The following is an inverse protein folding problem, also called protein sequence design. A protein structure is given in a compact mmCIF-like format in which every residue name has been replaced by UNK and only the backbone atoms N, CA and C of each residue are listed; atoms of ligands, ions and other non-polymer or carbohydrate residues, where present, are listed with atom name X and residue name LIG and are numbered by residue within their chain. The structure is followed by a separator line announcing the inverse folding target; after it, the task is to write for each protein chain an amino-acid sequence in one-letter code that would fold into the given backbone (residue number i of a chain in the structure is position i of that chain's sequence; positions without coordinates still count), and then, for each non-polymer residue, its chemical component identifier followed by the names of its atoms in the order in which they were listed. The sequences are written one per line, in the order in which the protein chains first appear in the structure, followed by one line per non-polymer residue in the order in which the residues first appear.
data_IF_477175652452
#
_entry.id   IF_477175652452
#
_cell.length_a   1.000
_cell.length_b   1.000
_cell.length_c   1.000
_cell.angle_alpha   90.00
_cell.angle_beta   90.00
_cell.angle_gamma   90.00
#
_symmetry.space_group_name_H-M   'P 1'
#
loop_
_entity.id
_entity.type
_entity.pdbx_description
1 polymer ?
#
# COMPACT_ATOMS: atom_id res chain seq x y z
N UNK A 1 34.70 32.62 42.07
CA UNK A 1 34.24 31.76 41.36
C UNK A 1 32.42 31.96 41.22
N UNK A 2 32.01 32.61 40.50
CA UNK A 2 30.25 33.07 40.67
C UNK A 2 29.41 31.20 40.63
N UNK A 3 28.26 31.22 41.42
CA UNK A 3 27.91 30.17 41.64
C UNK A 3 26.36 30.69 40.53
N UNK A 4 26.42 29.63 39.49
CA UNK A 4 25.21 29.81 38.49
C UNK A 4 23.82 29.31 39.11
N UNK A 5 23.00 30.41 39.00
CA UNK A 5 21.72 30.25 39.85
C UNK A 5 20.93 29.03 39.63
N UNK A 6 19.91 28.77 39.81
CA UNK A 6 19.73 27.48 40.10
C UNK A 6 18.72 27.48 38.47
N UNK A 7 17.99 28.45 38.23
CA UNK A 7 17.45 28.25 36.96
C UNK A 7 18.59 28.30 35.84
N UNK A 8 19.70 28.79 35.78
CA UNK A 8 20.75 28.82 34.77
C UNK A 8 21.03 27.54 34.58
N UNK A 9 21.56 26.81 35.37
CA UNK A 9 22.02 25.50 35.83
C UNK A 9 20.64 24.28 34.82
N UNK A 10 19.62 24.90 35.01
CA UNK A 10 18.49 23.83 34.91
C UNK A 10 18.77 23.91 33.47
N UNK A 11 18.25 25.59 32.75
CA UNK A 11 18.59 26.28 31.39
C UNK A 11 19.65 25.18 30.35
N UNK A 12 20.74 24.88 31.42
CA UNK A 12 21.98 24.91 30.56
C UNK A 12 21.74 22.93 30.44
N UNK A 13 21.64 22.40 31.72
CA UNK A 13 20.92 21.04 30.99
C UNK A 13 19.94 20.49 30.26
N UNK A 14 19.14 21.14 30.30
CA UNK A 14 17.82 20.73 29.78
C UNK A 14 18.61 21.07 28.03
N UNK A 15 19.23 22.24 27.68
CA UNK A 15 19.60 22.49 26.44
C UNK A 15 20.83 21.64 26.09
N UNK A 16 21.92 21.17 26.26
CA UNK A 16 22.82 20.11 26.20
C UNK A 16 21.96 18.57 26.20
N UNK A 17 21.28 18.12 27.20
CA UNK A 17 20.23 17.05 26.45
C UNK A 17 19.71 16.75 25.35
N UNK A 18 18.63 17.92 25.12
CA UNK A 18 18.34 18.44 24.04
C UNK A 18 18.94 18.67 22.51
N UNK A 19 20.15 18.99 22.83
CA UNK A 19 21.45 18.99 21.70
C UNK A 19 21.81 17.63 21.31
N UNK A 20 21.65 16.94 22.45
CA UNK A 20 22.68 15.40 22.34
C UNK A 20 21.42 14.80 21.97
N UNK A 21 20.57 14.42 22.17
CA UNK A 21 19.35 13.44 21.94
C UNK A 21 19.04 14.10 19.99
N UNK A 22 19.02 15.39 20.02
CA UNK A 22 18.81 15.41 18.22
C UNK A 22 19.69 15.30 17.58
N UNK A 23 20.66 15.49 18.20
CA UNK A 23 22.16 14.39 17.28
C UNK A 23 22.61 13.47 17.23
N UNK A 24 21.88 12.90 17.99
CA UNK A 24 22.00 11.22 18.21
C UNK A 24 21.11 11.10 17.38
N UNK A 25 19.43 11.29 17.36
CA UNK A 25 18.77 11.12 16.29
C UNK A 25 18.62 11.42 14.86
N UNK A 26 19.20 12.65 14.85
CA UNK A 26 19.68 13.45 13.22
C UNK A 26 20.84 12.29 12.70
N UNK A 27 21.76 12.47 13.57
CA UNK A 27 22.83 10.71 13.48
C UNK A 27 22.28 9.32 12.57
N UNK A 28 21.38 9.12 13.42
CA UNK A 28 20.59 7.46 13.37
C UNK A 28 19.52 8.02 12.09
N UNK A 29 19.10 8.61 11.76
CA UNK A 29 18.44 8.85 10.85
C UNK A 29 19.12 9.16 9.57
N UNK A 30 19.90 9.66 9.67
CA UNK A 30 20.97 9.51 8.21
C UNK A 30 21.56 8.02 7.96
N UNK A 31 22.07 7.29 8.76
CA UNK A 31 22.31 6.18 8.34
C UNK A 31 21.58 4.95 7.89
N UNK A 32 20.32 5.63 8.52
CA UNK A 32 19.27 4.78 8.43
C UNK A 32 18.07 5.07 7.26
N UNK A 33 18.25 5.87 6.80
CA UNK A 33 17.40 6.47 5.46
C UNK A 33 17.86 5.82 4.44
N UNK A 34 18.85 5.46 3.66
CA UNK A 34 19.41 4.42 3.04
C UNK A 34 19.19 2.95 2.67
N UNK A 35 19.28 2.94 4.14
CA UNK A 35 18.73 0.99 4.25
C UNK A 35 17.21 0.79 3.91
N UNK A 36 16.29 1.58 4.25
CA UNK A 36 15.02 1.67 4.66
C UNK A 36 14.71 1.97 3.15
N UNK A 37 15.32 3.14 1.94
CA UNK A 37 14.97 3.31 1.13
C UNK A 37 15.02 2.05 -0.15
N UNK A 38 16.53 1.32 0.43
CA UNK A 38 16.56 -0.09 -0.16
C UNK A 38 15.91 -1.58 -0.33
N UNK A 39 14.83 -1.12 0.87
CA UNK A 39 14.06 -2.66 1.67
C UNK A 39 13.13 -1.69 0.80
N UNK A 40 12.51 -0.64 0.95
CA UNK A 40 11.52 -0.40 0.13
C UNK A 40 11.23 -0.45 -1.22
N UNK A 41 12.75 -0.54 -2.20
CA UNK A 41 13.05 -0.56 -3.25
C UNK A 41 12.35 -2.12 -3.77
N UNK A 42 13.07 -2.95 -3.04
CA UNK A 42 13.13 -4.34 -3.19
C UNK A 42 11.99 -5.16 -2.37
N UNK A 43 10.87 -4.20 -1.66
CA UNK A 43 10.00 -4.63 -1.70
C UNK A 43 8.48 -4.08 -2.21
N UNK A 44 9.16 -3.05 -3.32
CA UNK A 44 8.04 -2.61 -4.45
C UNK A 44 8.20 -3.50 -5.84
N UNK A 45 9.69 -4.32 -5.80
CA UNK A 45 9.86 -5.08 -6.93
C UNK A 45 8.89 -6.11 -6.50
N UNK A 46 9.21 -7.10 -5.28
CA UNK A 46 8.43 -8.15 -5.27
C UNK A 46 7.00 -8.12 -4.94
N UNK A 47 6.04 -6.85 -4.74
CA UNK A 47 5.14 -6.37 -4.63
C UNK A 47 4.43 -7.02 -6.15
N UNK A 48 4.96 -5.92 -6.76
CA UNK A 48 4.68 -6.07 -8.39
C UNK A 48 4.72 -7.24 -9.31
N UNK A 49 5.51 -8.33 -8.46
CA UNK A 49 5.32 -9.68 -8.68
C UNK A 49 4.40 -10.45 -8.04
N UNK A 50 4.15 -9.70 -6.89
CA UNK A 50 2.81 -10.90 -6.06
C UNK A 50 1.55 -10.66 -6.58
N UNK A 51 1.58 -8.91 -6.95
CA UNK A 51 0.04 -8.66 -7.97
C UNK A 51 -0.48 -8.98 -9.38
N UNK A 52 1.35 -8.90 -9.85
CA UNK A 52 0.81 -9.22 -11.46
C UNK A 52 0.60 -10.99 -11.98
N UNK A 53 -0.15 -11.14 -12.90
CA UNK A 53 0.00 -12.39 -13.57
C UNK A 53 1.90 -12.63 -13.83
N UNK A 54 1.79 -14.03 -13.91
CA UNK A 54 3.50 -14.54 -14.43
C UNK A 54 3.53 -13.33 -15.79
N UNK A 55 4.72 -12.60 -15.66
CA UNK A 55 5.19 -12.01 -16.59
C UNK A 55 6.99 -12.10 -16.86
N UNK A 56 7.69 -11.89 -17.87
CA UNK A 56 8.81 -11.61 -17.97
C UNK A 56 9.68 -10.27 -17.93
N UNK A 57 8.97 -9.39 -17.54
CA UNK A 57 9.48 -7.78 -17.65
C UNK A 57 8.15 -6.89 -17.58
N UNK A 58 8.62 -5.80 -16.90
CA UNK A 58 7.98 -5.13 -16.92
C UNK A 58 8.46 -3.60 -17.34
N UNK A 59 7.70 -2.21 -17.66
CA UNK A 59 7.83 -1.19 -18.47
C UNK A 59 7.48 -0.64 -16.30
N UNK A 60 8.02 0.91 -16.52
CA UNK A 60 7.62 1.84 -15.56
C UNK A 60 7.05 3.06 -16.27
N UNK A 61 6.69 3.52 -15.78
CA UNK A 61 5.67 4.76 -16.66
C UNK A 61 5.06 5.75 -15.84
N UNK A 62 5.54 7.04 -15.68
CA UNK A 62 5.21 7.99 -14.89
C UNK A 62 3.74 9.29 -15.56
N UNK A 63 3.00 9.11 -14.08
CA UNK A 63 1.83 9.75 -14.84
C UNK A 63 0.69 10.81 -13.61
N UNK A 64 0.40 11.75 -13.91
CA UNK A 64 -0.40 12.44 -12.86
C UNK A 64 -0.67 12.03 -11.81
N UNK A 65 -1.17 10.53 -11.51
CA UNK A 65 -1.66 10.08 -10.79
C UNK A 65 -0.77 8.88 -10.01
N UNK A 66 0.74 8.87 -10.20
CA UNK A 66 1.88 7.87 -9.62
C UNK A 66 2.38 7.61 -11.13
N UNK A 67 3.22 6.46 -10.59
CA UNK A 67 3.56 5.30 -11.70
C UNK A 67 3.06 4.48 -11.58
N UNK A 68 3.01 4.06 -13.52
CA UNK A 68 2.04 2.62 -13.43
C UNK A 68 3.06 1.71 -13.87
N UNK A 69 3.27 0.69 -13.67
CA UNK A 69 4.01 -0.56 -14.09
C UNK A 69 3.45 -1.55 -15.22
N UNK A 70 3.97 -1.66 -16.16
CA UNK A 70 3.17 -2.37 -17.37
C UNK A 70 3.86 -3.44 -17.75
N UNK A 71 2.81 -5.06 -16.80
CA UNK A 71 3.58 -5.94 -17.58
C UNK A 71 3.60 -6.91 -18.46
N UNK A 72 4.63 -7.28 -19.22
CA UNK A 72 4.71 -7.93 -20.36
C UNK A 72 4.94 -9.34 -20.65
N UNK A 73 4.56 -10.41 -21.17
CA UNK A 73 4.93 -11.67 -21.77
C UNK A 73 5.80 -11.79 -23.00
N UNK A 74 6.73 -12.54 -22.60
CA UNK A 74 7.82 -12.55 -23.91
C UNK A 74 7.96 -11.48 -25.13
N UNK A 75 8.57 -11.55 -26.20
CA UNK A 75 8.21 -10.62 -27.13
C UNK A 75 7.15 -10.00 -27.74
N UNK A 76 6.26 -10.43 -27.13
CA UNK A 76 4.88 -9.64 -27.45
C UNK A 76 4.68 -8.54 -26.69
N UNK A 77 4.21 -7.27 -27.48
CA UNK A 77 3.98 -5.84 -26.96
C UNK A 77 2.55 -5.51 -26.40
N UNK A 78 2.02 -6.50 -25.78
CA UNK A 78 0.80 -6.82 -25.54
C UNK A 78 1.13 -6.61 -23.64
N UNK A 79 0.15 -6.14 -23.35
CA UNK A 79 0.03 -6.28 -21.89
C UNK A 79 -0.40 -7.43 -21.03
N UNK A 80 0.16 -8.06 -19.98
CA UNK A 80 -0.71 -9.22 -19.43
C UNK A 80 -1.33 -8.44 -17.89
N UNK A 81 -0.93 -7.32 -17.67
CA UNK A 81 -1.33 -6.60 -16.47
C UNK A 81 -0.82 -5.15 -15.88
N UNK A 82 -1.50 -4.72 -15.61
CA UNK A 82 -1.21 -2.96 -15.05
C UNK A 82 -1.09 -3.03 -13.37
N UNK A 83 0.16 -2.63 -13.07
CA UNK A 83 0.04 -2.32 -11.47
C UNK A 83 0.01 -0.95 -11.42
N UNK A 84 0.08 -0.37 -10.11
CA UNK A 84 0.20 0.67 -9.58
C UNK A 84 0.15 0.74 -8.08
N UNK A 85 0.63 2.06 -7.67
CA UNK A 85 0.28 2.72 -6.22
C UNK A 85 -1.07 3.17 -5.57
N UNK A 86 -2.02 2.61 -4.91
CA UNK A 86 -2.82 3.10 -3.89
C UNK A 86 -2.45 3.73 -2.89
N UNK A 87 -2.60 4.47 -2.91
CA UNK A 87 -2.43 6.14 -0.94
C UNK A 87 -3.94 6.10 -0.44
N UNK A 88 -3.81 5.93 0.19
CA UNK A 88 -4.66 6.87 1.41
C UNK A 88 -4.66 6.53 2.81
N UNK A 89 -5.82 6.93 3.08
CA UNK A 89 -6.12 6.80 5.35
C UNK A 89 -6.79 5.61 5.29
N UNK A 90 -5.82 4.73 6.48
CA UNK A 90 -6.66 3.92 6.86
C UNK A 90 -7.52 4.40 8.28
N UNK A 91 -7.63 3.52 9.10
CA UNK A 91 -8.23 3.82 10.16
C UNK A 91 -7.49 4.61 11.19
N UNK A 92 -5.81 4.37 11.31
CA UNK A 92 -5.33 4.97 12.26
C UNK A 92 -4.02 5.57 10.98
N UNK A 93 -3.89 5.37 9.81
CA UNK A 93 -2.71 6.26 9.67
C UNK A 93 -3.21 5.98 7.76
N UNK A 94 -1.91 6.06 7.36
CA UNK A 94 -1.95 5.99 5.65
C UNK A 94 -1.41 4.84 5.46
N UNK A 95 -2.15 3.99 4.40
CA UNK A 95 -2.32 2.68 4.00
C UNK A 95 -1.63 2.88 2.57
N UNK A 96 -0.46 2.12 1.85
CA UNK A 96 0.34 2.27 0.71
C UNK A 96 -0.28 0.70 0.28
N UNK A 97 -0.76 0.80 -1.04
CA UNK A 97 -1.24 -0.97 -1.44
C UNK A 97 -0.90 -0.71 -2.56
N UNK A 98 0.24 -1.93 -3.09
CA UNK A 98 0.41 -1.99 -4.72
C UNK A 98 -0.90 -2.97 -5.10
N UNK A 99 -1.12 -2.27 -6.16
CA UNK A 99 -1.96 -3.00 -6.99
C UNK A 99 -2.37 -3.75 -8.57
N UNK A 100 -3.07 -4.70 -8.18
CA UNK A 100 -2.79 -5.11 -10.30
C UNK A 100 -4.03 -5.10 -10.73
N UNK A 101 -4.25 -4.91 -12.08
CA UNK A 101 -5.20 -4.79 -12.77
C UNK A 101 -5.05 -5.64 -14.42
N UNK A 102 -6.03 -6.49 -14.60
CA UNK A 102 -6.12 -6.98 -16.08
C UNK A 102 -6.27 -5.91 -16.88
N UNK A 103 -5.14 -6.28 -18.27
CA UNK A 103 -5.00 -4.78 -19.25
C UNK A 103 -6.17 -4.04 -19.73
N UNK A 104 -7.58 -5.05 -19.47
CA UNK A 104 -9.30 -4.31 -19.98
C UNK A 104 -9.35 -3.48 -18.96
N UNK A 105 -8.79 -3.32 -17.82
CA UNK A 105 -9.14 -3.05 -16.41
C UNK A 105 -10.71 -2.96 -15.61
N UNK A 106 -10.82 -4.59 -15.64
CA UNK A 106 -12.04 -4.87 -15.49
C UNK A 106 -11.62 -5.70 -14.26
N UNK A 107 -10.93 -6.36 -13.35
CA UNK A 107 -10.42 -7.05 -12.82
C UNK A 107 -9.11 -6.77 -12.15
N UNK A 108 -9.40 -6.72 -10.81
CA UNK A 108 -7.70 -7.38 -9.86
C UNK A 108 -7.16 -8.64 -10.12
N UNK A 109 -6.00 -8.44 -10.42
CA UNK A 109 -5.08 -9.18 -10.20
C UNK A 109 -4.54 -9.78 -9.27
N UNK A 110 -4.83 -9.09 -8.41
CA UNK A 110 -4.03 -9.34 -6.70
C UNK A 110 -3.79 -7.75 -6.07
N UNK A 111 -3.57 -7.73 -5.06
CA UNK A 111 -3.43 -6.39 -4.08
C UNK A 111 -1.99 -7.30 -2.78
N UNK A 112 -1.28 -6.01 -2.36
CA UNK A 112 -0.29 -6.21 -1.45
C UNK A 112 0.07 -5.28 -0.77
N UNK A 113 -0.50 -4.91 0.86
CA UNK A 113 -0.43 -4.29 1.88
C UNK A 113 0.65 -3.74 1.70
N UNK A 114 1.82 -2.51 1.34
CA UNK A 114 3.20 -2.35 1.48
C UNK A 114 3.72 -1.71 3.21
N UNK A 115 2.34 -0.60 3.15
CA UNK A 115 2.82 0.29 4.43
C UNK A 115 1.77 0.14 5.07
N UNK A 116 1.18 0.44 6.63
CA UNK A 116 0.37 0.49 6.99
C UNK A 116 0.22 0.68 8.77
N UNK A 117 -0.21 1.55 9.30
CA UNK A 117 -0.23 1.99 10.25
C UNK A 117 -1.39 1.50 11.10
N UNK A 118 -2.01 0.38 11.40
CA UNK A 118 -3.26 0.15 12.22
C UNK A 118 -3.11 -0.55 12.93
N UNK A 119 -4.20 -1.00 13.82
CA UNK A 119 -3.97 -1.23 14.96
C UNK A 119 -3.77 -2.96 15.31
N UNK A 120 -3.00 -3.15 15.78
CA UNK A 120 -1.81 -4.39 16.24
C UNK A 120 -3.49 -5.81 16.46
N UNK A 121 -3.58 -6.65 15.95
CA UNK A 121 -4.44 -7.44 15.89
C UNK A 121 -5.85 -7.53 15.25
N UNK A 122 -5.99 -6.27 14.88
CA UNK A 122 -7.55 -5.89 14.42
C UNK A 122 -6.68 -4.91 12.46
N UNK A 123 -6.87 -4.07 12.84
CA UNK A 123 -6.59 -3.77 11.56
C UNK A 123 -5.38 -3.98 10.82
N UNK A 124 -4.62 -4.23 11.26
CA UNK A 124 -3.25 -5.23 11.07
C UNK A 124 -3.56 -6.75 10.53
N UNK A 125 -5.06 -6.99 10.63
CA UNK A 125 -5.22 -8.28 9.57
C UNK A 125 -5.63 -7.80 8.15
N UNK A 126 -5.71 -6.55 7.68
CA UNK A 126 -5.65 -6.53 5.85
C UNK A 126 -4.45 -6.97 5.46
N UNK A 127 -3.36 -6.98 6.16
CA UNK A 127 -1.80 -7.70 5.55
C UNK A 127 -2.10 -9.37 6.39
N UNK A 128 -2.09 -9.40 7.66
CA UNK A 128 -1.71 -11.15 7.84
C UNK A 128 -2.85 -11.10 8.79
N UNK A 129 -3.60 -12.58 9.18
CA UNK A 129 -4.41 -12.59 10.18
C UNK A 129 -3.96 -13.99 10.16
N UNK A 130 -3.50 -13.61 12.24
CA UNK A 130 -2.63 -15.04 12.54
C UNK A 130 -3.43 -15.72 13.59
N UNK A 131 -5.01 -15.33 13.58
CA UNK A 131 -6.14 -15.67 13.98
C UNK A 131 -6.92 -17.22 13.53
N UNK A 132 -6.21 -17.02 11.67
CA UNK A 132 -6.52 -17.51 10.89
C UNK A 132 -5.55 -18.47 10.47
N UNK A 133 -5.51 -19.81 11.08
CA UNK A 133 -3.97 -20.60 10.83
C UNK A 133 -4.35 -20.96 9.11
N UNK A 134 -5.56 -21.20 9.06
CA UNK A 134 -5.71 -22.09 7.58
C UNK A 134 -4.99 -20.90 6.40
N UNK A 135 -5.47 -19.97 6.15
CA UNK A 135 -5.02 -18.80 5.51
C UNK A 135 -5.11 -17.60 6.37
N UNK A 136 -3.47 -17.49 6.62
CA UNK A 136 -3.33 -16.00 7.16
C UNK A 136 -3.17 -14.75 6.06
N UNK A 137 -3.33 -14.98 5.38
CA UNK A 137 -3.21 -14.13 4.04
C UNK A 137 -5.07 -13.85 3.51
N UNK A 138 -5.84 -14.31 3.97
CA UNK A 138 -6.99 -14.75 3.39
C UNK A 138 -7.71 -13.08 3.09
N UNK A 139 -7.57 -12.31 3.68
CA UNK A 139 -7.88 -10.64 3.30
C UNK A 139 -7.40 -10.24 1.74
N UNK A 140 -6.08 -9.98 1.77
CA UNK A 140 -5.62 -9.38 0.71
C UNK A 140 -5.63 -10.67 -0.42
N UNK A 141 -6.09 -11.95 -0.28
CA UNK A 141 -5.98 -13.39 -1.48
C UNK A 141 -7.43 -12.70 -2.20
N UNK A 142 -8.49 -12.43 -1.24
CA UNK A 142 -9.52 -12.63 -1.98
C UNK A 142 -10.33 -11.43 -2.95
N UNK A 143 -9.45 -10.72 -3.56
CA UNK A 143 -9.46 -9.50 -4.02
C UNK A 143 -9.19 -9.80 -5.16
N UNK A 144 -8.08 -11.16 -5.64
CA UNK A 144 -7.96 -11.92 -6.90
C UNK A 144 -9.10 -12.03 -7.80
N UNK A 145 -8.92 -11.71 -8.96
CA UNK A 145 -10.61 -11.95 -9.68
C UNK A 145 -11.58 -11.10 -9.69
N UNK A 146 -11.93 -10.12 -8.38
CA UNK A 146 -12.62 -8.73 -8.25
C UNK A 146 -12.62 -8.38 -9.15
N UNK A 147 -14.24 -7.76 -9.69
CA UNK A 147 -14.38 -6.99 -10.45
C UNK A 147 -14.67 -5.27 -10.32
N UNK A 148 -14.02 -4.42 -10.54
CA UNK A 148 -13.64 -3.78 -10.47
C UNK A 148 -14.56 -2.65 -11.11
N UNK A 149 -15.75 -3.04 -11.55
CA UNK A 149 -17.05 -2.29 -12.06
C UNK A 149 -18.15 -2.96 -11.40
N UNK A 150 -19.57 -1.99 -10.70
CA UNK A 150 -19.22 -0.30 -10.58
C UNK A 150 -18.19 0.00 -9.71
N UNK A 151 -18.22 -0.52 -8.86
CA UNK A 151 -17.23 -0.36 -7.99
C UNK A 151 -17.17 -1.28 -6.46
N UNK A 152 -15.93 -1.74 -6.07
CA UNK A 152 -15.84 -2.76 -4.85
C UNK A 152 -16.19 -2.43 -3.71
N UNK A 153 -16.99 -3.44 -2.92
CA UNK A 153 -18.07 -2.82 -2.26
C UNK A 153 -17.39 -4.07 -0.98
N UNK A 154 -17.25 -3.90 0.37
CA UNK A 154 -17.20 -4.65 1.56
C UNK A 154 -18.75 -5.06 2.31
N UNK A 155 -18.55 -6.27 2.22
CA UNK A 155 -19.92 -6.57 3.03
C UNK A 155 -19.77 -7.03 4.31
N UNK A 156 -20.63 -6.47 5.29
CA UNK A 156 -20.08 -7.47 6.69
C UNK A 156 -20.61 -8.42 6.93
N UNK A 157 -19.69 -9.58 7.67
CA UNK A 157 -20.79 -10.71 8.78
C UNK A 157 -21.06 -11.36 7.22
N UNK A 158 -20.72 -11.70 6.26
CA UNK A 158 -21.57 -12.20 5.36
C UNK A 158 -19.98 -12.48 4.41
N UNK A 159 -20.47 -13.80 3.09
CA UNK A 159 -19.84 -14.21 1.93
C UNK A 159 -20.27 -13.22 1.09
N UNK A 160 -19.15 -12.71 0.22
CA UNK A 160 -19.44 -11.92 -0.99
C UNK A 160 -20.41 -13.22 -2.15
N UNK A 161 -21.47 -12.19 -2.52
CA UNK A 161 -22.49 -12.67 -3.46
C UNK A 161 -22.39 -12.06 -5.11
N UNK A 162 -21.53 -11.12 -4.68
CA UNK A 162 -21.32 -10.13 -6.18
C UNK A 162 -19.94 -10.51 -6.78
N UNK A 163 -19.61 -10.10 -7.77
CA UNK A 163 -18.36 -10.13 -8.42
C UNK A 163 -17.66 -9.15 -8.22
N UNK A 164 -18.08 -7.85 -7.45
CA UNK A 164 -17.74 -7.05 -7.03
C UNK A 164 -17.40 -7.10 -5.19
N UNK A 165 -17.83 -7.30 -4.54
CA UNK A 165 -18.06 -7.81 -3.06
C UNK A 165 -16.95 -8.57 -2.58
N UNK A 166 -16.41 -7.81 -0.95
CA UNK A 166 -15.37 -8.65 -0.84
C UNK A 166 -15.61 -8.23 0.75
N UNK A 167 -15.44 -10.01 1.65
CA UNK A 167 -15.44 -9.85 2.94
C UNK A 167 -14.39 -8.78 3.77
N UNK A 168 -15.59 -8.25 4.32
CA UNK A 168 -14.56 -7.29 5.59
C UNK A 168 -14.38 -8.38 6.69
N UNK A 169 -13.14 -7.64 7.22
CA UNK A 169 -12.72 -8.10 8.71
C UNK A 169 -13.48 -7.84 9.70
N UNK A 170 -13.86 -8.83 10.51
CA UNK A 170 -14.44 -8.70 12.11
C UNK A 170 -13.88 -7.90 12.84
N UNK A 171 -14.36 -6.92 13.45
CA UNK A 171 -13.44 -5.74 14.22
C UNK A 171 -12.46 -4.86 13.75
N UNK A 172 -12.28 -5.06 12.53
CA UNK A 172 -11.40 -4.10 11.41
C UNK A 172 -12.42 -3.94 10.46
N UNK A 173 -14.03 -3.67 10.14
CA UNK A 173 -14.32 -3.16 9.38
C UNK A 173 -14.11 -1.97 8.67
N UNK A 174 -13.90 -0.93 9.45
CA UNK A 174 -13.16 0.61 9.20
C UNK A 174 -11.85 0.81 8.07
N UNK A 175 -10.85 -0.76 8.44
CA UNK A 175 -9.81 -0.67 7.73
C UNK A 175 -9.75 -1.01 6.35
N UNK A 176 -11.09 -2.33 6.45
CA UNK A 176 -11.64 -3.05 5.50
C UNK A 176 -12.22 -2.02 4.42
N UNK A 177 -13.11 -1.00 5.10
CA UNK A 177 -13.53 -0.19 3.64
C UNK A 177 -12.35 0.47 3.83
N UNK A 178 -11.76 1.16 4.28
CA UNK A 178 -10.52 1.99 3.76
C UNK A 178 -9.75 1.56 2.56
N UNK A 179 -9.40 0.25 2.58
CA UNK A 179 -8.38 -0.55 1.35
C UNK A 179 -9.70 -0.36 0.61
N UNK A 180 -11.02 -0.73 -0.13
CA UNK A 180 -11.54 -0.79 -1.19
C UNK A 180 -12.00 0.51 -1.48
N UNK A 181 -12.55 1.71 -0.35
CA UNK A 181 -12.17 2.97 -0.91
C UNK A 181 -11.26 3.65 -1.69
N UNK A 182 -9.91 3.24 -1.01
CA UNK A 182 -8.76 4.19 -1.49
C UNK A 182 -8.46 3.23 -2.99
N UNK A 183 -8.76 1.96 -3.02
CA UNK A 183 -8.51 0.61 -4.29
C UNK A 183 -9.78 1.51 -5.54
N UNK A 184 -11.15 1.89 -5.38
CA UNK A 184 -12.00 2.61 -6.07
C UNK A 184 -11.70 4.09 -6.42
N UNK A 185 -11.25 4.97 -5.91
CA UNK A 185 -10.44 6.42 -5.93
C UNK A 185 -9.27 5.79 -7.15
N UNK A 186 -8.36 5.09 -6.98
CA UNK A 186 -7.25 5.21 -7.73
C UNK A 186 -7.36 4.25 -9.17
N UNK A 187 -8.36 3.69 -8.59
CA UNK A 187 -8.73 2.91 -10.05
C UNK A 187 -9.33 3.64 -10.87
N UNK A 188 -10.42 4.11 -10.47
CA UNK A 188 -11.05 5.17 -11.33
C UNK A 188 -9.83 6.10 -12.23
N UNK A 189 -8.97 6.94 -10.89
CA UNK A 189 -7.60 7.95 -11.81
C UNK A 189 -6.98 6.94 -12.67
N UNK A 190 -6.40 5.68 -12.71
CA UNK A 190 -5.39 4.95 -13.49
C UNK A 190 -6.65 4.64 -14.84
N UNK A 191 -7.12 4.48 -14.94
CA UNK A 191 -8.77 4.35 -16.10
C UNK A 191 -8.98 5.01 -16.81
N UNK A 192 -9.02 6.02 -16.26
CA UNK A 192 -8.89 7.67 -16.96
C UNK A 192 -7.64 7.53 -18.08
N UNK A 193 -6.24 7.22 -17.33
CA UNK A 193 -5.11 7.14 -18.08
C UNK A 193 -5.21 6.45 -18.90
N UNK A 194 -5.32 5.06 -18.60
CA UNK A 194 -5.39 4.18 -19.28
C UNK A 194 -5.98 4.54 -20.70
N UNK A 195 -7.06 4.41 -20.12
CA UNK A 195 -8.19 5.04 -21.94
C UNK A 195 -7.60 6.10 -22.77
N UNK A 196 -6.62 7.03 -22.34
CA UNK A 196 -6.64 8.41 -23.26
C UNK A 196 -5.35 7.57 -23.65
N UNK A 197 -4.68 6.45 -23.76
CA UNK A 197 -3.48 5.89 -23.96
C UNK A 197 -3.91 5.06 -25.07
N UNK A 198 -5.32 5.00 -25.48
CA UNK A 198 -5.58 3.96 -26.29
C UNK A 198 -5.17 1.94 -25.67
N UNK A 199 -5.12 1.90 -24.51
CA UNK A 199 -4.76 0.96 -24.11
C UNK A 199 -6.07 -0.04 -24.27
N UNK A 200 -6.05 -1.62 -24.23
CA UNK A 200 -7.22 -2.18 -23.99
C UNK A 200 -7.90 -2.60 -22.98
N UNK A 201 -8.97 -2.24 -23.84
CA UNK A 201 -10.48 -1.71 -23.02
C UNK A 201 -10.44 -0.53 -23.08
N UNK A 202 -10.34 0.52 -24.14
CA UNK A 202 -11.26 1.95 -24.57
C UNK A 202 -11.71 1.88 -25.33
#
# INVERSE_FOLDING_TARGET
MSKMSLSTRMILVLTLITVLSGGILAGWDTITKPKIAFHRQEALKAAIGDVLPAHDTYSSEETEFGTIYIATRDSSDQPVGVAFMAMGSGFQGELRIMVGLSPEMTQLTGIKVLEQIETPGLGTKIVVDPSNKKDPYWFPAQFRGVHVSPELVVVKNAKPTQNNEVQGITGATISSKAVTDILNNQIANIKTVWTSRGGPGS
#
